data_IF_763006996844
#
_entry.id   IF_763006996844
#
_cell.length_a   1.000
_cell.length_b   1.000
_cell.length_c   1.000
_cell.angle_alpha   90.00
_cell.angle_beta   90.00
_cell.angle_gamma   90.00
#
_symmetry.space_group_name_H-M   'P 1'
#
loop_
_entity.id
_entity.type
_entity.pdbx_description
1 polymer ?
#
# COMPACT_ATOMS: atom_id res chain seq x y z
N UNK A 1 -0.19 5.51 10.01
CA UNK A 1 1.22 6.00 9.98
C UNK A 1 0.93 7.21 8.75
N UNK A 2 1.42 8.16 9.14
CA UNK A 2 1.78 9.55 7.86
C UNK A 2 2.84 9.38 7.26
N UNK A 3 2.51 9.72 5.84
CA UNK A 3 3.75 9.63 5.42
C UNK A 3 3.61 10.67 3.95
N UNK A 4 4.40 11.75 4.08
CA UNK A 4 4.92 12.62 2.95
C UNK A 4 4.88 12.07 1.53
N UNK A 5 4.27 12.27 0.45
CA UNK A 5 3.76 11.93 -0.99
C UNK A 5 4.94 12.65 -1.20
N UNK A 6 6.07 11.87 -2.05
CA UNK A 6 7.16 12.53 -3.19
C UNK A 6 6.97 12.28 -4.35
N UNK A 7 7.62 13.24 -5.89
CA UNK A 7 7.70 12.28 -6.55
C UNK A 7 9.03 12.09 -7.12
N UNK A 8 9.90 11.41 -6.97
CA UNK A 8 11.43 11.22 -7.31
C UNK A 8 11.58 11.24 -8.35
N UNK A 9 12.03 12.18 -8.89
CA UNK A 9 12.93 10.97 -10.86
C UNK A 9 13.76 10.01 -10.36
N UNK A 10 13.53 9.17 -11.34
CA UNK A 10 13.90 8.28 -10.92
C UNK A 10 14.55 7.16 -12.12
N UNK A 11 15.48 6.75 -12.67
CA UNK A 11 15.73 6.03 -14.00
C UNK A 11 15.21 5.12 -13.93
N UNK A 12 15.16 4.46 -15.78
CA UNK A 12 14.33 3.79 -15.88
C UNK A 12 14.10 2.01 -15.41
N UNK A 13 15.16 1.73 -14.94
CA UNK A 13 15.71 0.30 -13.84
C UNK A 13 15.80 1.09 -12.58
N UNK A 14 15.05 1.96 -11.91
CA UNK A 14 15.22 2.01 -10.99
C UNK A 14 13.33 2.31 -10.22
N UNK A 15 13.24 2.50 -9.20
CA UNK A 15 11.79 2.76 -8.09
C UNK A 15 12.33 3.48 -6.94
N UNK A 16 11.43 4.22 -6.68
CA UNK A 16 11.38 4.50 -5.56
C UNK A 16 9.82 4.51 -4.85
N UNK A 17 9.93 4.41 -3.33
CA UNK A 17 8.92 4.06 -2.10
C UNK A 17 9.11 4.42 -1.18
N UNK A 18 7.90 4.93 -0.83
CA UNK A 18 7.45 4.80 0.96
C UNK A 18 6.61 4.16 1.53
N UNK A 19 6.25 2.84 2.26
CA UNK A 19 5.50 1.95 2.59
C UNK A 19 5.51 1.94 4.11
N UNK A 20 4.35 1.48 4.85
CA UNK A 20 3.94 1.06 6.31
C UNK A 20 4.28 -0.48 6.01
N UNK A 21 4.97 -1.04 6.72
CA UNK A 21 4.86 -2.58 6.57
C UNK A 21 4.88 -3.17 8.10
N UNK A 22 3.60 -4.47 7.79
CA UNK A 22 3.76 -4.88 9.14
C UNK A 22 4.56 -6.45 8.72
N UNK A 23 5.15 -6.90 9.61
CA UNK A 23 6.45 -8.18 9.58
C UNK A 23 5.95 -9.33 10.71
N UNK A 24 6.16 -10.33 10.75
CA UNK A 24 6.41 -11.61 11.24
C UNK A 24 7.09 -12.50 10.28
N UNK A 25 8.63 -12.64 10.56
CA UNK A 25 8.94 -13.27 9.92
C UNK A 25 9.36 -13.49 8.32
N UNK A 26 9.06 -14.37 7.82
CA UNK A 26 9.20 -13.96 6.05
C UNK A 26 7.35 -13.38 6.03
N UNK A 27 6.50 -13.28 6.87
CA UNK A 27 5.38 -12.70 6.21
C UNK A 27 5.09 -11.53 6.40
N UNK A 28 4.40 -10.37 5.48
CA UNK A 28 4.34 -9.26 5.66
C UNK A 28 2.94 -8.85 4.62
N UNK A 29 2.53 -7.50 5.41
CA UNK A 29 1.53 -7.04 4.41
C UNK A 29 1.93 -5.32 4.48
N UNK A 30 1.96 -4.51 3.54
CA UNK A 30 2.61 -3.31 3.13
C UNK A 30 1.37 -2.64 2.30
N UNK A 31 1.47 -1.01 2.63
CA UNK A 31 0.63 0.09 1.86
C UNK A 31 1.50 0.79 1.90
N UNK A 32 1.83 1.66 0.98
CA UNK A 32 2.41 2.85 0.63
C UNK A 32 2.33 3.73 -1.08
N UNK A 33 3.30 4.67 -0.87
CA UNK A 33 3.58 5.34 -2.70
C UNK A 33 4.55 4.32 -3.06
N UNK A 34 4.61 4.91 -4.44
CA UNK A 34 5.39 4.16 -5.44
C UNK A 34 5.64 4.88 -6.56
N UNK A 35 7.13 5.28 -6.86
CA UNK A 35 7.67 5.53 -8.44
C UNK A 35 7.92 4.66 -8.71
N UNK A 36 7.39 4.15 -9.78
CA UNK A 36 7.94 2.93 -10.91
C UNK A 36 8.05 2.83 -12.58
N UNK A 37 8.89 3.64 -13.37
CA UNK A 37 8.69 3.49 -14.48
C UNK A 37 8.88 2.36 -14.98
N UNK A 38 9.40 1.71 -14.92
CA UNK A 38 9.49 -0.17 -15.38
C UNK A 38 8.32 -0.41 -15.38
N UNK A 39 7.94 -0.13 -14.34
CA UNK A 39 6.25 -0.81 -14.12
C UNK A 39 4.93 -0.07 -14.55
N UNK A 40 5.28 1.14 -14.65
CA UNK A 40 3.90 1.52 -15.02
C UNK A 40 3.95 2.82 -16.73
N UNK A 41 5.95 2.54 -16.76
CA UNK A 41 5.86 3.60 -18.21
C UNK A 41 5.65 4.86 -17.66
N UNK A 42 5.40 5.22 -16.79
CA UNK A 42 5.45 6.78 -16.06
C UNK A 42 6.18 7.06 -15.16
N UNK A 43 6.11 8.11 -14.67
CA UNK A 43 6.67 8.76 -13.50
C UNK A 43 5.96 9.53 -12.21
N UNK A 44 4.73 8.47 -12.74
CA UNK A 44 3.98 9.17 -11.76
C UNK A 44 3.69 8.67 -10.13
N UNK A 45 3.51 9.14 -9.01
CA UNK A 45 3.66 9.17 -7.60
C UNK A 45 2.49 7.94 -7.78
N UNK A 46 1.82 6.52 -7.21
CA UNK A 46 1.20 5.90 -7.14
C UNK A 46 0.72 4.85 -6.03
N UNK A 47 -0.25 4.91 -5.35
CA UNK A 47 -0.91 4.40 -4.04
C UNK A 47 -0.54 2.76 -4.08
N UNK A 48 0.20 2.28 -3.46
CA UNK A 48 0.22 0.47 -3.91
C UNK A 48 0.20 -0.24 -2.40
N UNK A 49 -0.25 -1.44 -2.67
CA UNK A 49 0.11 -2.37 -1.63
C UNK A 49 0.98 -3.47 -1.68
N UNK A 50 1.62 -4.60 -1.21
CA UNK A 50 2.02 -5.41 -1.60
C UNK A 50 2.25 -6.35 0.07
N UNK A 51 1.84 -7.22 -0.12
CA UNK A 51 1.58 -8.82 0.55
C UNK A 51 2.96 -9.65 0.13
N UNK A 52 3.71 -10.52 1.10
CA UNK A 52 4.57 -11.34 0.80
C UNK A 52 4.28 -12.23 2.05
N UNK A 53 4.22 -13.65 1.95
CA UNK A 53 4.27 -15.13 2.62
C UNK A 53 4.98 -15.61 2.23
N UNK A 54 4.68 -16.77 2.67
CA UNK A 54 6.15 -18.19 2.34
C UNK A 54 5.63 -18.54 0.61
N UNK A 55 4.00 -17.99 0.45
CA UNK A 55 3.28 -19.11 -0.69
C UNK A 55 3.00 -17.88 -1.26
N UNK A 56 2.90 -16.31 -1.30
CA UNK A 56 2.20 -15.30 -2.28
C UNK A 56 3.13 -14.28 -1.87
N UNK A 57 3.68 -13.71 -2.73
CA UNK A 57 4.40 -12.83 -3.35
C UNK A 57 3.68 -11.96 -4.13
N UNK A 58 2.79 -10.90 -3.72
CA UNK A 58 1.82 -9.89 -4.77
C UNK A 58 1.79 -8.77 -4.34
N UNK A 59 2.06 -7.83 -5.93
CA UNK A 59 1.90 -6.54 -5.34
C UNK A 59 0.30 -6.53 -6.11
N UNK A 60 -0.47 -5.03 -5.45
CA UNK A 60 -1.24 -4.81 -5.41
C UNK A 60 -2.50 -5.70 -5.48
N UNK A 61 -3.73 -5.82 -6.38
CA UNK A 61 -4.39 -7.25 -7.26
C UNK A 61 -4.02 -8.49 -8.11
N UNK A 62 -2.45 -7.79 -8.52
CA UNK A 62 -2.70 -8.53 -9.70
C UNK A 62 -2.63 -10.11 -9.58
N UNK A 63 -3.09 -10.26 -8.04
CA UNK A 63 -2.81 -11.87 -6.99
C UNK A 63 -3.88 -12.10 -6.20
N UNK A 64 -4.62 -13.32 -6.20
CA UNK A 64 -5.60 -13.52 -5.34
C UNK A 64 -4.88 -12.83 -3.47
N UNK A 65 -5.42 -12.02 -2.96
CA UNK A 65 -4.46 -11.54 -1.43
C UNK A 65 -5.13 -10.48 -0.85
N UNK A 66 -5.96 -9.96 -1.61
CA UNK A 66 -6.62 -8.59 -1.08
C UNK A 66 -7.44 -8.39 -1.53
N UNK A 67 -8.53 -7.67 -1.03
CA UNK A 67 -10.17 -7.53 -1.33
C UNK A 67 -10.27 -5.89 -1.74
N UNK A 68 -10.38 -5.60 -2.29
CA UNK A 68 -11.04 -3.90 -2.74
C UNK A 68 -12.44 -3.74 -2.29
N UNK A 69 -12.88 -2.58 -1.28
CA UNK A 69 -14.31 -2.72 -1.19
C UNK A 69 -14.59 -1.36 -1.27
N UNK A 70 -13.81 -0.72 -1.45
CA UNK A 70 -14.17 0.64 -1.96
C UNK A 70 -13.88 1.14 -3.07
N UNK A 71 -14.31 1.55 -4.32
CA UNK A 71 -14.24 1.33 -5.64
C UNK A 71 -13.72 3.46 -6.38
N UNK A 72 -13.83 3.93 -5.15
CA UNK A 72 -13.93 5.43 -4.87
C UNK A 72 -11.99 5.58 -4.48
N UNK A 73 -11.79 4.87 -4.61
CA UNK A 73 -9.83 5.00 -3.94
C UNK A 73 -9.51 3.43 -4.81
N UNK A 74 -9.01 3.57 -5.91
CA UNK A 74 -8.65 2.39 -6.54
C UNK A 74 -7.20 2.35 -6.15
N UNK A 75 -6.65 1.26 -5.90
CA UNK A 75 -5.08 0.96 -6.20
C UNK A 75 -4.63 1.70 -7.19
N UNK A 76 -3.11 1.62 -7.50
CA UNK A 76 -2.52 2.12 -9.20
C UNK A 76 -2.78 3.61 -8.96
N UNK A 77 -3.82 4.69 -7.86
CA UNK A 77 -4.22 5.96 -8.50
C UNK A 77 -3.50 6.30 -8.50
N UNK A 78 -3.00 7.56 -9.27
CA UNK A 78 -2.20 8.86 -8.81
C UNK A 78 -2.41 9.31 -8.30
N UNK A 79 -1.20 9.59 -7.45
CA UNK A 79 -1.26 10.72 -6.31
C UNK A 79 -1.31 12.21 -6.74
N UNK A 80 -1.92 12.99 -6.12
CA UNK A 80 -1.80 14.59 -6.80
C UNK A 80 -2.66 15.23 -5.31
N UNK A 81 -2.22 16.16 -5.16
CA UNK A 81 -0.52 17.09 -5.40
C UNK A 81 0.42 16.18 -4.63
N UNK A 82 1.90 16.09 -5.12
CA UNK A 82 2.50 15.73 -4.50
C UNK A 82 3.64 16.55 -3.82
N UNK A 83 4.31 16.51 -2.87
CA UNK A 83 4.98 17.15 -1.63
C UNK A 83 6.60 17.64 -2.51
N UNK A 84 6.72 19.29 -2.10
CA UNK A 84 8.01 19.44 -2.68
C UNK A 84 8.87 20.07 -1.47
N UNK A 85 10.17 19.60 -2.01
CA UNK A 85 11.52 20.55 -1.10
C UNK A 85 11.39 21.92 -0.66
N UNK A 86 11.22 22.42 0.52
CA UNK A 86 11.08 23.59 0.39
C UNK A 86 9.44 24.41 0.47
N UNK A 87 8.60 23.14 0.31
CA UNK A 87 7.60 23.91 -0.55
C UNK A 87 6.10 23.35 0.54
N UNK A 88 4.81 23.38 -0.03
CA UNK A 88 4.23 22.87 0.44
C UNK A 88 4.14 20.97 0.73
N UNK A 89 3.78 20.42 1.83
CA UNK A 89 4.06 18.65 2.17
C UNK A 89 2.38 18.24 1.85
N UNK A 90 2.44 17.48 1.47
CA UNK A 90 0.77 16.77 1.01
C UNK A 90 1.28 14.92 1.72
N UNK A 91 0.38 14.81 2.65
CA UNK A 91 0.57 13.51 3.64
C UNK A 91 -0.52 12.53 2.78
N UNK A 92 0.18 11.36 3.09
CA UNK A 92 -0.94 10.29 3.21
C UNK A 92 -1.20 9.77 4.53
N UNK A 93 -2.16 9.03 4.41
CA UNK A 93 -2.78 8.16 5.90
C UNK A 93 -3.36 6.97 5.73
N UNK A 94 -2.57 5.93 6.55
CA UNK A 94 -2.85 4.39 6.50
C UNK A 94 -3.08 4.27 7.73
N UNK A 95 -4.14 3.16 8.14
CA UNK A 95 -4.17 2.65 9.01
C UNK A 95 -4.63 0.83 8.53
N UNK A 96 -3.95 0.22 9.08
CA UNK A 96 -3.68 -1.23 9.36
C UNK A 96 -4.55 -1.73 10.94
N UNK A 97 -5.53 -2.63 10.61
CA UNK A 97 -6.21 -2.91 11.90
C UNK A 97 -6.23 -4.35 11.81
N UNK A 98 -6.06 -5.42 12.59
CA UNK A 98 -6.92 -6.67 12.72
C UNK A 98 -8.28 -6.37 13.02
N UNK A 99 -9.02 -7.13 12.25
CA UNK A 99 -10.76 -7.01 12.96
C UNK A 99 -10.41 -8.67 13.96
N UNK A 100 -11.07 -8.22 15.24
CA UNK A 100 -11.61 -9.29 15.75
C UNK A 100 -12.59 -10.20 15.89
N UNK A 101 -13.69 -9.72 14.79
CA UNK A 101 -14.92 -10.58 14.76
C UNK A 101 -14.56 -11.54 13.44
N UNK A 102 -13.94 -10.97 12.17
CA UNK A 102 -13.41 -11.91 11.39
C UNK A 102 -11.87 -12.29 11.27
N UNK A 103 -10.97 -11.56 11.64
CA UNK A 103 -9.25 -12.14 12.03
C UNK A 103 -9.18 -11.26 10.90
N UNK A 104 -9.48 -10.76 9.88
CA UNK A 104 -8.81 -10.07 9.18
C UNK A 104 -7.71 -9.07 8.63
N UNK A 105 -7.27 -8.90 8.63
CA UNK A 105 -6.71 -6.91 8.25
C UNK A 105 -7.19 -6.30 7.19
N UNK A 106 -7.56 -5.27 7.94
CA UNK A 106 -8.26 -4.16 7.37
C UNK A 106 -7.10 -3.31 6.85
N UNK A 107 -7.62 -2.59 5.68
CA UNK A 107 -6.37 -1.14 5.59
C UNK A 107 -7.69 -0.16 5.04
N UNK A 108 -7.32 1.07 5.93
CA UNK A 108 -8.02 2.10 5.77
C UNK A 108 -7.14 3.46 5.28
N UNK A 109 -7.87 4.38 4.80
CA UNK A 109 -7.35 5.05 3.95
C UNK A 109 -7.53 6.74 4.20
N UNK A 110 -6.69 7.36 4.87
CA UNK A 110 -7.66 8.96 4.49
C UNK A 110 -7.52 9.44 6.03
N UNK A 111 -8.30 10.74 5.83
CA UNK A 111 -8.28 11.33 7.46
C UNK A 111 -9.75 10.55 8.09
N UNK A 112 -10.47 10.42 7.36
CA UNK A 112 -11.80 9.84 7.66
C UNK A 112 -11.93 8.75 7.64
N UNK A 113 -10.66 7.91 7.65
CA UNK A 113 -10.63 6.35 7.69
C UNK A 113 -11.33 5.41 6.98
N UNK A 114 -11.44 5.90 5.87
CA UNK A 114 -12.50 4.85 4.76
C UNK A 114 -11.71 3.76 4.95
N UNK A 115 -12.63 2.72 4.38
CA UNK A 115 -12.24 1.30 4.06
C UNK A 115 -11.91 1.41 2.91
N UNK A 116 -10.14 1.10 2.66
CA UNK A 116 -10.09 0.81 1.34
C UNK A 116 -10.44 -1.24 1.25
N UNK A 117 -9.97 -1.45 1.98
CA UNK A 117 -10.29 -3.31 1.60
C UNK A 117 -9.21 -3.95 2.62
N UNK A 118 -8.95 -5.31 2.46
CA UNK A 118 -8.74 -6.01 3.53
C UNK A 118 -8.03 -7.31 3.06
N UNK A 119 -7.06 -7.91 3.78
CA UNK A 119 -6.21 -9.16 3.76
C UNK A 119 -7.27 -10.46 4.44
N UNK A 120 -7.76 -11.39 3.70
CA UNK A 120 -8.21 -12.37 4.35
C UNK A 120 -7.38 -12.77 4.87
N UNK A 121 -7.63 -13.59 6.64
CA UNK A 121 -6.80 -14.29 6.86
C UNK A 121 -6.66 -15.77 6.81
N UNK A 122 -7.51 -16.00 5.65
CA UNK A 122 -7.57 -17.76 5.20
C UNK A 122 -5.96 -17.65 4.06
N UNK A 123 -5.72 -16.43 3.97
CA UNK A 123 -3.86 -16.45 3.73
C UNK A 123 -2.86 -16.88 4.49
N UNK A 124 -2.50 -17.82 4.27
CA UNK A 124 -1.56 -18.57 4.62
C UNK A 124 0.07 -17.43 5.06
N UNK A 125 0.02 -17.31 6.19
CA UNK A 125 0.87 -16.70 6.74
C UNK A 125 0.44 -15.39 6.92
N UNK A 126 -0.51 -14.55 6.56
CA UNK A 126 -1.57 -13.10 7.14
C UNK A 126 -1.79 -13.58 8.10
N UNK A 127 -2.42 -14.45 8.55
CA UNK A 127 -2.93 -14.11 9.92
C UNK A 127 -2.36 -14.48 11.45
N UNK A 128 -1.14 -14.79 10.54
CA UNK A 128 -0.24 -15.36 11.83
C UNK A 128 0.66 -13.62 11.92
N UNK A 129 0.43 -12.72 11.13
CA UNK A 129 0.96 -11.57 11.32
C UNK A 129 0.51 -10.80 12.78
N UNK A 130 1.05 -10.65 13.67
CA UNK A 130 0.77 -10.15 15.10
C UNK A 130 0.71 -11.50 15.96
#
# INVERSE_FOLDING_TARGET
MYTSVYNHEVQANQYTSSRFKLQNGPDSIAVGWVVNPSLYQDSYTRLFIYTMTKDVHCYNTYCPGFVVTNHEIPLDVILSPVSRRGGPTYEQNFFISKDHYTGDWVLRYGIDNKVLGFWPRDIHGVSRIC
#
